data_IF_016553525704
#
_entry.id   IF_016553525704
#
_cell.length_a   1.000
_cell.length_b   1.000
_cell.length_c   1.000
_cell.angle_alpha   90.00
_cell.angle_beta   90.00
_cell.angle_gamma   90.00
#
_symmetry.space_group_name_H-M   'P 1'
#
loop_
_entity.id
_entity.type
_entity.pdbx_description
1 polymer ?
#
# COMPACT_ATOMS: atom_id res chain seq x y z
N UNK A 1 7.94 -28.31 0.83
CA UNK A 1 8.65 -27.39 0.00
C UNK A 1 8.18 -25.75 0.00
N UNK A 2 8.74 -24.85 0.35
CA UNK A 2 8.10 -23.18 0.42
C UNK A 2 8.69 -22.99 -0.86
N UNK A 3 7.90 -22.39 -1.90
CA UNK A 3 8.24 -21.73 -3.04
C UNK A 3 8.75 -19.88 -2.60
N UNK A 4 8.95 -19.39 -3.83
CA UNK A 4 8.98 -17.67 -3.45
C UNK A 4 7.41 -17.19 -3.15
N UNK A 5 6.70 -17.41 -3.15
CA UNK A 5 5.50 -17.81 -2.97
C UNK A 5 4.59 -18.11 -1.81
N UNK A 6 5.59 -19.40 -1.03
CA UNK A 6 5.00 -19.82 0.01
C UNK A 6 4.43 -19.40 1.16
N UNK A 7 4.66 -17.88 1.07
CA UNK A 7 4.25 -17.22 2.52
C UNK A 7 2.92 -17.85 3.15
N UNK A 8 2.98 -18.20 4.25
CA UNK A 8 1.44 -18.12 4.85
C UNK A 8 0.54 -17.23 4.78
N UNK A 9 -1.03 -17.28 5.06
CA UNK A 9 -1.28 -15.98 5.09
C UNK A 9 -1.44 -15.06 6.52
N UNK A 10 -0.52 -16.11 7.87
CA UNK A 10 -0.30 -15.26 8.57
C UNK A 10 1.08 -14.73 9.15
N UNK A 11 1.94 -14.73 7.85
CA UNK A 11 3.26 -14.14 7.53
C UNK A 11 2.95 -12.91 6.89
N UNK A 12 2.17 -13.18 6.03
CA UNK A 12 1.30 -12.00 4.96
C UNK A 12 0.52 -10.99 5.82
N UNK A 13 0.21 -11.41 7.15
CA UNK A 13 -0.97 -10.43 8.04
C UNK A 13 0.30 -9.90 8.90
N UNK A 14 1.24 -10.06 9.29
CA UNK A 14 2.18 -10.15 9.96
C UNK A 14 3.45 -8.61 9.29
N UNK A 15 3.33 -9.19 7.74
CA UNK A 15 3.91 -7.91 7.44
C UNK A 15 2.73 -6.90 6.37
N UNK A 16 1.68 -7.08 6.74
CA UNK A 16 0.65 -6.15 6.37
C UNK A 16 1.08 -4.68 6.52
N UNK A 17 1.63 -4.08 7.27
CA UNK A 17 2.23 -2.76 7.36
C UNK A 17 3.02 -1.92 6.49
N UNK A 18 4.33 -3.32 6.18
CA UNK A 18 5.38 -2.96 5.80
C UNK A 18 4.89 -3.20 4.32
N UNK A 19 4.00 -3.99 3.84
CA UNK A 19 3.48 -3.64 2.33
C UNK A 19 2.63 -2.54 2.00
N UNK A 20 1.76 -2.08 3.42
CA UNK A 20 1.24 -0.75 2.74
C UNK A 20 2.13 0.27 2.87
N UNK A 21 2.94 0.17 3.91
CA UNK A 21 3.94 0.89 3.68
C UNK A 21 4.85 1.20 2.30
N UNK A 22 5.21 -0.02 2.09
CA UNK A 22 6.07 -0.04 0.63
C UNK A 22 4.92 0.57 -0.32
N UNK A 23 4.04 0.78 -0.48
CA UNK A 23 2.60 1.14 -1.74
C UNK A 23 2.91 2.75 -1.41
N UNK A 24 2.76 3.32 -0.45
CA UNK A 24 2.81 4.58 -0.02
C UNK A 24 4.04 4.95 -0.52
N UNK A 25 5.33 4.56 -0.31
CA UNK A 25 6.57 5.05 -0.75
C UNK A 25 6.18 5.26 -2.51
N UNK A 26 5.75 3.95 -3.00
CA UNK A 26 5.96 4.14 -4.49
C UNK A 26 5.00 4.92 -4.95
N UNK A 27 4.07 5.88 -4.32
CA UNK A 27 3.20 6.41 -4.53
C UNK A 27 3.63 8.05 -4.96
N UNK A 28 4.60 8.28 -3.73
CA UNK A 28 5.63 9.21 -2.89
C UNK A 28 6.52 9.38 -3.82
N UNK A 29 7.21 8.34 -4.69
CA UNK A 29 7.98 8.12 -5.90
C UNK A 29 7.84 8.74 -6.86
N UNK A 30 6.27 8.74 -6.99
CA UNK A 30 5.39 9.24 -8.42
C UNK A 30 5.43 8.19 -9.23
N UNK A 31 5.42 6.66 -9.08
CA UNK A 31 5.20 5.40 -10.11
C UNK A 31 3.86 6.00 -10.42
N UNK A 32 3.98 5.26 -12.01
CA UNK A 32 2.61 5.18 -12.52
C UNK A 32 2.16 3.81 -11.82
N UNK A 33 0.66 3.55 -11.82
CA UNK A 33 -0.37 2.56 -12.02
C UNK A 33 0.17 1.31 -12.50
N UNK A 34 0.53 1.18 -13.33
CA UNK A 34 1.13 0.34 -13.98
C UNK A 34 2.43 -0.62 -13.16
N UNK A 35 3.49 0.40 -13.36
CA UNK A 35 4.32 -0.06 -12.28
C UNK A 35 4.35 -0.53 -10.49
N UNK A 36 3.54 -0.09 -9.82
CA UNK A 36 2.93 0.01 -9.09
C UNK A 36 2.37 -1.78 -8.72
N UNK A 37 1.53 -1.93 -10.10
CA UNK A 37 0.33 -3.23 -9.64
C UNK A 37 2.19 -4.29 -10.04
N UNK A 38 3.31 -3.93 -10.88
CA UNK A 38 3.78 -4.94 -11.18
C UNK A 38 4.94 -5.50 -9.57
N UNK A 39 4.49 -4.45 -8.39
CA UNK A 39 5.49 -5.01 -7.49
C UNK A 39 5.15 -6.16 -6.46
N UNK A 40 6.27 -6.64 -5.82
CA UNK A 40 5.42 -7.51 -4.75
C UNK A 40 5.10 -7.32 -3.58
N UNK A 41 4.84 -5.85 -3.25
CA UNK A 41 4.24 -5.41 -2.29
C UNK A 41 2.28 -5.37 -2.73
N UNK A 42 2.18 -4.88 -4.19
CA UNK A 42 0.74 -4.84 -4.53
C UNK A 42 0.73 -6.22 -4.97
N UNK A 43 1.31 -7.25 -5.09
CA UNK A 43 0.81 -8.82 -5.15
C UNK A 43 0.60 -9.18 -3.95
N UNK A 44 1.47 -9.30 -2.78
CA UNK A 44 1.25 -9.47 -1.47
C UNK A 44 -0.22 -8.85 -1.16
N UNK A 45 -0.53 -7.50 -1.44
CA UNK A 45 -1.57 -7.02 -0.99
C UNK A 45 -3.10 -8.06 -1.38
N UNK A 46 -2.76 -7.79 -2.50
CA UNK A 46 -3.72 -8.58 -3.70
C UNK A 46 -4.30 -10.01 -2.79
N UNK A 47 -3.11 -10.64 -2.77
CA UNK A 47 -3.47 -12.29 -2.07
C UNK A 47 -3.86 -11.88 -0.78
N UNK A 48 -3.76 -10.59 0.42
CA UNK A 48 -4.71 -10.77 1.56
C UNK A 48 -6.29 -10.19 1.02
N UNK A 49 -6.20 -9.54 0.34
CA UNK A 49 -7.68 -8.93 -0.16
C UNK A 49 -8.44 -10.87 -0.40
N UNK A 50 -8.14 -11.08 -1.15
CA UNK A 50 -8.70 -12.38 -1.99
C UNK A 50 -8.63 -13.36 -0.97
N UNK A 51 -7.92 -13.71 0.08
CA UNK A 51 -7.90 -14.36 1.06
C UNK A 51 -9.24 -14.20 2.35
N UNK A 52 -8.74 -12.91 2.79
CA UNK A 52 -10.04 -11.66 3.91
C UNK A 52 -10.20 -10.70 3.12
N UNK A 53 -11.41 -11.00 2.54
CA UNK A 53 -11.74 -10.11 1.74
C UNK A 53 -12.65 -9.15 3.29
N UNK A 54 -12.79 -9.29 4.15
CA UNK A 54 -13.39 -8.75 5.22
C UNK A 54 -12.79 -7.91 5.59
N UNK A 55 -11.43 -8.52 6.08
CA UNK A 55 -10.76 -8.08 7.14
C UNK A 55 -9.64 -6.88 6.45
N UNK A 56 -9.36 -7.09 4.95
CA UNK A 56 -8.19 -5.89 4.37
C UNK A 56 -8.86 -5.66 2.95
N UNK A 57 -8.67 -4.61 2.90
CA UNK A 57 -9.62 -3.98 1.65
C UNK A 57 -8.59 -4.43 0.68
N UNK A 58 -9.31 -4.00 -1.02
CA UNK A 58 -8.57 -4.19 -2.05
C UNK A 58 -7.30 -3.38 -2.03
N UNK A 59 -6.24 -3.73 -2.74
CA UNK A 59 -4.98 -2.80 -3.03
C UNK A 59 -5.50 -1.37 -3.70
N UNK A 60 -6.22 -1.57 -4.82
CA UNK A 60 -6.97 -0.49 -5.38
C UNK A 60 -7.16 0.76 -4.38
N UNK A 61 -8.32 -0.19 -3.23
CA UNK A 61 -8.76 0.95 -1.82
C UNK A 61 -7.63 1.13 -1.41
N UNK A 62 -6.73 0.92 -1.11
CA UNK A 62 -5.63 1.05 -0.26
C UNK A 62 -4.77 1.93 -1.11
N UNK A 63 -4.35 1.91 -2.08
CA UNK A 63 -3.92 3.08 -2.87
C UNK A 63 -4.79 3.86 -2.76
N UNK A 64 -6.02 3.78 -3.34
CA UNK A 64 -6.72 5.50 -3.08
C UNK A 64 -6.71 6.05 -1.52
N UNK A 65 -6.61 5.36 -0.38
CA UNK A 65 -6.56 5.81 0.65
C UNK A 65 -5.32 6.49 1.03
N UNK A 66 -4.27 6.18 0.49
CA UNK A 66 -2.87 6.50 0.66
C UNK A 66 -2.55 7.67 -0.49
N UNK A 67 -3.25 8.14 -1.67
CA UNK A 67 -3.25 8.94 -2.23
C UNK A 67 -3.68 10.21 -1.41
N UNK A 68 -5.31 10.10 -0.91
CA UNK A 68 -5.93 10.93 0.15
C UNK A 68 -4.76 11.29 1.07
N UNK A 69 -4.37 10.31 1.70
CA UNK A 69 -3.29 10.85 3.03
C UNK A 69 -2.07 11.82 2.63
N UNK A 70 -1.43 11.35 1.35
CA UNK A 70 -0.33 11.76 0.61
C UNK A 70 -0.34 13.55 0.42
N UNK A 71 -1.92 14.00 -0.13
CA UNK A 71 -2.50 14.83 -0.41
C UNK A 71 -2.96 15.56 0.40
N UNK A 72 -3.57 15.16 1.92
CA UNK A 72 -3.69 15.95 2.97
C UNK A 72 -2.54 16.12 3.46
N UNK A 73 -1.75 15.73 3.37
CA UNK A 73 -0.11 16.02 4.15
C UNK A 73 0.45 16.81 3.44
N UNK A 74 0.52 17.31 2.29
CA UNK A 74 0.89 18.25 1.23
C UNK A 74 0.14 19.48 1.49
N UNK A 75 -1.01 18.86 1.34
CA UNK A 75 -1.48 20.33 1.99
C UNK A 75 -1.39 20.80 3.10
N UNK A 76 -1.68 20.47 4.10
CA UNK A 76 -0.98 20.64 5.63
C UNK A 76 0.21 21.14 5.85
N UNK A 77 1.03 20.42 4.96
CA UNK A 77 2.90 20.90 5.24
C UNK A 77 2.51 22.21 4.50
N UNK A 78 2.27 22.32 3.46
CA UNK A 78 1.73 23.37 2.39
C UNK A 78 0.78 24.72 3.49
N UNK A 79 -0.11 24.28 3.78
CA UNK A 79 -1.22 25.63 4.67
C UNK A 79 0.27 25.47 6.03
N UNK A 80 1.04 24.54 7.01
CA UNK A 80 1.54 24.87 7.89
C UNK A 80 2.95 26.19 7.26
N UNK A 81 3.19 25.92 5.96
CA UNK A 81 4.39 26.84 5.64
C UNK A 81 4.03 28.01 5.10
N UNK A 82 2.53 28.48 4.83
CA UNK A 82 2.28 29.20 4.45
C UNK A 82 1.65 30.19 5.62
N UNK A 83 1.35 29.30 6.27
CA UNK A 83 0.59 30.19 8.00
C UNK A 83 1.81 30.76 8.91
N UNK A 84 3.26 30.44 8.62
CA UNK A 84 4.15 30.78 9.17
C UNK A 84 4.34 31.85 8.31
#
# INVERSE_FOLDING_TARGET
MTDSNGLTIGELEAKYFLYRKALKQLLLEGRSNDGIEKTLCWSRLVTLHNCLPRQYKSPDHIRHQLRREIDQERAAAAGAGAGA
#
